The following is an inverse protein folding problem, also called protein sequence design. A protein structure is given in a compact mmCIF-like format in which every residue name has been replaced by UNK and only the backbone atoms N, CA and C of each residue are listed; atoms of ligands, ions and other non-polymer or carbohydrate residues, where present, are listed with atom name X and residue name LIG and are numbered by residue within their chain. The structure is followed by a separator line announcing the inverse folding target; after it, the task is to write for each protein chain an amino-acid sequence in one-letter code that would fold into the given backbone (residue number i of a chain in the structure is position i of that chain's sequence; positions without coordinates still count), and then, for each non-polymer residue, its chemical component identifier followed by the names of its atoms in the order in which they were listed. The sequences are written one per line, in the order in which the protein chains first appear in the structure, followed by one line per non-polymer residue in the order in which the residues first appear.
data_IF_463963307614
#
_entry.id   IF_463963307614
#
_cell.length_a   1.000
_cell.length_b   1.000
_cell.length_c   1.000
_cell.angle_alpha   90.00
_cell.angle_beta   90.00
_cell.angle_gamma   90.00
#
_symmetry.space_group_name_H-M   'P 1'
#
loop_
_entity.id
_entity.type
_entity.pdbx_description
1 polymer ?
#
# COMPACT_ATOMS: atom_id res chain seq x y z
N UNK A 1 -59.74 7.18 -81.35
CA UNK A 1 -58.31 7.59 -81.12
C UNK A 1 -58.59 8.55 -79.59
N UNK A 2 -59.21 9.37 -79.53
CA UNK A 2 -59.08 10.35 -78.36
C UNK A 2 -59.44 9.24 -77.10
N UNK A 3 -59.84 8.41 -76.73
CA UNK A 3 -60.22 7.66 -75.57
C UNK A 3 -58.82 6.85 -75.54
N UNK A 4 -57.73 6.32 -76.31
CA UNK A 4 -56.69 5.92 -76.14
C UNK A 4 -55.22 6.73 -75.68
N UNK A 5 -55.95 8.31 -76.42
CA UNK A 5 -55.11 9.69 -75.98
C UNK A 5 -55.08 9.85 -74.28
N UNK A 6 -56.11 9.78 -73.40
CA UNK A 6 -56.54 10.10 -72.38
C UNK A 6 -56.33 9.24 -71.52
N UNK A 7 -56.05 7.64 -72.09
CA UNK A 7 -55.47 6.48 -70.94
C UNK A 7 -54.26 6.81 -70.52
N UNK A 8 -53.34 7.03 -71.47
CA UNK A 8 -52.16 7.46 -71.78
C UNK A 8 -52.19 8.40 -70.94
N UNK A 9 -52.53 9.75 -71.01
CA UNK A 9 -52.31 10.73 -69.72
C UNK A 9 -52.66 10.17 -68.44
N UNK A 10 -54.02 9.83 -68.71
CA UNK A 10 -53.43 8.44 -66.90
C UNK A 10 -52.81 8.08 -66.21
N UNK A 11 -52.20 7.54 -67.41
CA UNK A 11 -51.07 6.42 -67.39
C UNK A 11 -49.35 7.24 -66.52
N UNK A 12 -49.32 8.11 -67.65
CA UNK A 12 -48.48 9.54 -67.37
C UNK A 12 -48.09 10.44 -65.81
N UNK A 13 -49.61 10.52 -65.95
CA UNK A 13 -50.29 11.07 -64.67
C UNK A 13 -49.62 10.42 -63.58
N UNK A 14 -49.74 9.23 -63.12
CA UNK A 14 -49.79 8.01 -62.19
C UNK A 14 -48.50 8.00 -62.28
N UNK A 15 -47.33 7.73 -63.07
CA UNK A 15 -45.97 7.25 -63.27
C UNK A 15 -45.12 8.50 -62.51
N UNK A 16 -45.71 9.80 -62.66
CA UNK A 16 -45.42 10.86 -62.38
C UNK A 16 -45.54 11.16 -60.99
N UNK A 17 -46.56 10.97 -60.44
CA UNK A 17 -47.13 11.32 -59.26
C UNK A 17 -46.45 10.12 -58.35
N UNK A 18 -46.35 8.67 -58.80
CA UNK A 18 -44.99 7.36 -58.23
C UNK A 18 -43.72 7.59 -58.03
N UNK A 19 -43.41 8.42 -59.33
CA UNK A 19 -42.06 9.01 -59.55
C UNK A 19 -41.51 9.81 -58.21
N UNK A 20 -42.13 10.88 -58.03
CA UNK A 20 -41.99 11.51 -57.00
C UNK A 20 -41.86 11.16 -55.48
N UNK A 21 -43.07 10.12 -55.01
CA UNK A 21 -43.40 9.86 -54.06
C UNK A 21 -42.55 8.33 -54.14
N UNK A 22 -40.94 7.87 -55.33
CA UNK A 22 -40.39 7.07 -54.66
C UNK A 22 -39.06 8.41 -54.53
N UNK A 23 -39.04 9.18 -54.95
CA UNK A 23 -38.09 10.30 -54.59
C UNK A 23 -37.82 10.79 -53.18
N UNK A 24 -39.26 10.78 -52.72
CA UNK A 24 -39.64 11.45 -51.35
C UNK A 24 -39.31 10.17 -50.71
N UNK A 25 -39.28 8.58 -50.53
CA UNK A 25 -39.10 7.76 -50.10
C UNK A 25 -37.09 7.38 -50.10
N UNK A 26 -37.13 8.00 -51.26
CA UNK A 26 -35.64 7.85 -51.26
C UNK A 26 -34.74 8.78 -50.08
N UNK A 27 -35.60 10.02 -50.02
CA UNK A 27 -34.65 10.71 -49.37
C UNK A 27 -34.70 11.17 -47.83
N UNK A 28 -35.78 10.39 -47.91
CA UNK A 28 -36.34 9.87 -46.23
C UNK A 28 -35.31 8.77 -45.63
N UNK A 29 -35.08 7.80 -46.86
CA UNK A 29 -34.13 6.23 -46.72
C UNK A 29 -32.71 6.66 -46.12
N UNK A 30 -31.84 8.22 -46.89
CA UNK A 30 -31.05 8.80 -47.01
C UNK A 30 -31.03 9.43 -45.52
N UNK A 31 -32.05 10.25 -45.17
CA UNK A 31 -31.84 10.81 -43.94
C UNK A 31 -32.06 9.39 -42.69
N UNK A 32 -32.42 8.76 -42.90
CA UNK A 32 -32.35 7.84 -41.68
C UNK A 32 -31.21 7.17 -41.57
N UNK A 33 -30.71 6.71 -42.78
CA UNK A 33 -28.97 6.36 -43.06
C UNK A 33 -28.21 6.84 -42.21
N UNK A 34 -28.41 8.24 -43.15
CA UNK A 34 -27.46 9.40 -41.44
C UNK A 34 -27.54 9.41 -40.20
N UNK A 35 -28.75 9.18 -39.89
CA UNK A 35 -29.35 9.27 -38.49
C UNK A 35 -28.71 8.05 -38.11
N UNK A 36 -28.43 7.26 -38.16
CA UNK A 36 -27.86 5.72 -37.88
C UNK A 36 -26.41 5.61 -38.11
N UNK A 37 -25.21 6.22 -39.01
CA UNK A 37 -24.56 6.63 -39.02
C UNK A 37 -24.12 7.34 -38.33
N UNK A 38 -24.34 8.85 -37.83
CA UNK A 38 -24.09 9.76 -37.01
C UNK A 38 -24.13 9.19 -35.42
N UNK A 39 -25.70 8.43 -35.31
CA UNK A 39 -25.77 7.75 -33.79
C UNK A 39 -24.61 6.66 -33.36
N UNK A 40 -24.40 5.93 -34.50
CA UNK A 40 -23.39 4.73 -34.17
C UNK A 40 -22.28 5.20 -33.73
N UNK A 41 -21.66 6.55 -34.11
CA UNK A 41 -20.47 6.90 -34.36
C UNK A 41 -20.38 7.92 -33.32
N UNK A 42 -21.35 8.61 -32.52
CA UNK A 42 -21.41 9.47 -31.19
C UNK A 42 -21.68 8.35 -30.24
N UNK A 43 -22.24 6.74 -29.94
CA UNK A 43 -22.27 5.63 -29.36
C UNK A 43 -20.76 5.44 -28.84
N UNK A 44 -20.17 5.23 -30.57
CA UNK A 44 -18.85 4.43 -30.25
C UNK A 44 -18.22 5.15 -29.25
N UNK A 45 -18.35 6.71 -29.89
CA UNK A 45 -17.66 7.73 -29.00
C UNK A 45 -17.30 7.83 -27.48
N UNK A 46 -18.30 7.95 -27.20
CA UNK A 46 -19.41 8.01 -25.43
C UNK A 46 -18.71 6.30 -24.89
N UNK A 47 -18.62 5.10 -25.64
CA UNK A 47 -18.08 4.34 -24.97
C UNK A 47 -16.41 4.34 -24.86
N UNK A 48 -15.57 5.03 -25.63
CA UNK A 48 -14.36 4.97 -25.57
C UNK A 48 -13.81 6.28 -24.48
N UNK A 49 -14.73 7.03 -24.25
CA UNK A 49 -14.04 7.74 -23.24
C UNK A 49 -15.08 7.47 -21.89
N UNK A 50 -15.67 6.61 -21.79
CA UNK A 50 -15.95 6.21 -20.64
C UNK A 50 -14.89 4.59 -20.02
N UNK A 51 -14.32 3.68 -21.07
CA UNK A 51 -12.93 3.29 -21.24
C UNK A 51 -12.09 4.04 -20.66
N UNK A 52 -11.87 5.41 -20.73
CA UNK A 52 -10.78 6.01 -20.90
C UNK A 52 -10.49 6.40 -19.27
N UNK A 53 -12.18 7.19 -18.86
CA UNK A 53 -12.37 7.28 -17.86
C UNK A 53 -12.03 6.41 -16.62
N UNK A 54 -12.37 5.01 -17.13
CA UNK A 54 -11.89 3.28 -16.22
C UNK A 54 -10.29 3.54 -16.61
N UNK A 55 -10.15 3.52 -17.33
CA UNK A 55 -8.32 3.36 -17.14
C UNK A 55 -7.70 4.39 -16.46
N UNK A 56 -7.96 5.96 -16.27
CA UNK A 56 -7.92 6.59 -15.11
C UNK A 56 -8.07 6.22 -13.99
N UNK A 57 -9.40 6.28 -13.31
CA UNK A 57 -9.79 5.41 -12.16
C UNK A 57 -8.92 4.33 -11.78
N UNK A 58 -8.61 3.07 -12.39
CA UNK A 58 -7.88 1.87 -12.32
C UNK A 58 -6.21 2.43 -12.15
N UNK A 59 -5.49 3.76 -12.76
CA UNK A 59 -4.10 4.07 -12.65
C UNK A 59 -4.11 4.67 -11.22
N UNK A 60 -4.90 5.73 -10.90
CA UNK A 60 -5.07 6.57 -9.86
C UNK A 60 -5.43 5.27 -8.33
N UNK A 61 -5.93 4.17 -8.31
CA UNK A 61 -6.11 3.26 -7.80
C UNK A 61 -4.84 2.64 -7.45
N UNK A 62 -4.65 2.28 -8.42
CA UNK A 62 -2.83 1.49 -8.16
C UNK A 62 -1.90 2.08 -7.98
N UNK A 63 -1.51 3.57 -8.09
CA UNK A 63 -0.42 4.38 -7.67
C UNK A 63 -1.21 4.34 -6.07
N UNK A 64 -1.90 4.93 -5.73
CA UNK A 64 -2.57 4.91 -4.36
C UNK A 64 -2.09 3.61 -3.58
N UNK A 65 -2.43 2.22 -3.95
CA UNK A 65 -1.86 0.84 -3.39
C UNK A 65 -0.24 1.29 -3.15
N UNK A 66 0.20 1.52 -4.15
CA UNK A 66 1.87 1.46 -4.58
C UNK A 66 2.76 2.26 -3.20
N UNK A 67 1.70 3.87 -3.18
CA UNK A 67 2.33 4.69 -2.38
C UNK A 67 2.10 3.74 -0.89
N UNK A 68 1.35 3.79 -0.49
CA UNK A 68 0.43 2.88 0.59
C UNK A 68 1.34 1.59 0.95
N UNK A 69 1.99 0.85 0.33
CA UNK A 69 2.75 -0.01 0.40
C UNK A 69 4.07 0.96 0.54
N UNK A 70 5.15 1.20 -0.29
CA UNK A 70 6.28 2.20 0.23
C UNK A 70 5.77 3.45 1.25
N UNK A 71 5.05 3.70 2.10
CA UNK A 71 4.86 4.51 2.96
C UNK A 71 4.66 3.46 4.11
N UNK A 72 4.06 2.17 3.99
CA UNK A 72 4.43 0.98 5.02
C UNK A 72 5.49 0.35 5.25
N UNK A 73 6.37 0.12 4.36
CA UNK A 73 7.56 -0.17 4.22
C UNK A 73 8.60 0.36 5.02
N UNK A 74 8.64 2.18 4.49
CA UNK A 74 9.13 2.99 5.03
C UNK A 74 9.18 3.28 6.80
N UNK A 75 7.83 3.13 7.02
CA UNK A 75 7.50 3.30 8.73
C UNK A 75 8.12 2.15 9.46
N UNK A 76 7.52 0.63 8.58
CA UNK A 76 8.55 -0.45 9.12
C UNK A 76 9.83 -0.55 9.37
N UNK A 77 10.55 0.04 8.12
CA UNK A 77 11.75 0.06 8.27
C UNK A 77 12.52 1.49 9.19
N UNK A 78 12.27 2.01 9.10
CA UNK A 78 12.36 3.28 10.21
C UNK A 78 12.32 2.94 12.08
N UNK A 79 11.21 2.30 12.14
CA UNK A 79 11.24 1.55 13.12
C UNK A 79 12.29 0.11 13.73
N UNK A 80 12.53 -0.22 12.91
CA UNK A 80 13.54 -1.29 13.31
C UNK A 80 14.87 -0.85 13.49
N UNK A 81 15.19 0.47 12.46
CA UNK A 81 15.97 1.55 12.29
C UNK A 81 16.35 1.87 13.75
N UNK A 82 15.40 2.20 14.17
CA UNK A 82 15.32 3.15 15.67
C UNK A 82 15.07 1.93 16.81
N UNK A 83 15.07 1.09 16.71
CA UNK A 83 15.04 -0.26 18.07
C UNK A 83 16.59 -0.90 17.41
N UNK A 84 17.02 -0.90 16.65
CA UNK A 84 18.40 -1.38 16.65
C UNK A 84 19.18 -0.18 17.01
N UNK A 85 19.04 1.26 17.15
CA UNK A 85 19.96 2.10 17.37
C UNK A 85 19.65 2.26 18.85
N UNK A 86 18.17 1.88 19.73
CA UNK A 86 18.35 1.22 21.33
C UNK A 86 18.82 0.42 21.50
N UNK A 87 19.47 -0.86 20.99
CA UNK A 87 19.59 -1.94 21.02
C UNK A 87 21.35 -1.80 21.47
N UNK A 88 21.87 -0.94 20.32
CA UNK A 88 22.84 -1.06 20.73
C UNK A 88 23.74 -0.24 21.42
N UNK A 89 22.98 0.94 21.47
CA UNK A 89 22.97 1.61 22.74
C UNK A 89 22.73 1.18 24.45
N UNK A 90 21.75 -0.09 24.67
CA UNK A 90 21.27 -0.73 25.86
C UNK A 90 22.75 -1.93 25.82
N UNK A 91 23.23 -2.09 24.66
CA UNK A 91 24.35 -3.24 24.34
C UNK A 91 26.11 -2.59 25.05
N UNK A 92 26.34 -0.71 24.44
CA UNK A 92 27.24 -0.50 25.10
C UNK A 92 26.96 -0.03 26.44
N UNK A 93 26.09 -0.25 26.65
CA UNK A 93 25.67 0.51 28.09
C UNK A 93 26.25 -0.49 28.99
N UNK A 94 25.51 -2.11 28.81
CA UNK A 94 25.89 -3.53 29.40
C UNK A 94 27.32 -3.27 29.16
N UNK A 95 27.99 -3.31 28.46
CA UNK A 95 29.09 -4.23 28.28
C UNK A 95 30.32 -2.86 29.38
N UNK A 96 29.66 -1.61 29.47
CA UNK A 96 30.53 -0.73 30.59
C UNK A 96 30.02 -0.99 31.79
N UNK A 97 28.51 -1.64 31.80
CA UNK A 97 28.50 -1.80 33.14
C UNK A 97 29.42 -3.58 33.84
N UNK A 98 29.70 -4.00 32.83
CA UNK A 98 30.70 -5.55 32.87
C UNK A 98 31.83 -5.08 33.06
N UNK A 99 32.18 -4.21 32.28
CA UNK A 99 33.40 -3.85 32.30
C UNK A 99 33.78 -2.96 33.80
N UNK A 100 33.19 -2.22 34.28
CA UNK A 100 33.06 -1.77 35.79
C UNK A 100 32.99 -2.83 36.65
N UNK A 101 31.83 -3.88 36.67
CA UNK A 101 31.61 -4.97 37.32
C UNK A 101 33.04 -5.58 37.60
N UNK A 102 33.86 -6.28 36.26
CA UNK A 102 34.84 -6.56 36.31
C UNK A 102 35.90 -6.07 37.19
N UNK A 103 36.02 -4.75 37.09
CA UNK A 103 37.23 -4.07 37.66
C UNK A 103 37.01 -3.99 38.76
N UNK A 104 36.00 -3.82 39.88
CA UNK A 104 35.78 -4.01 41.20
C UNK A 104 36.08 -5.06 41.91
N UNK A 105 35.86 -6.19 41.03
CA UNK A 105 36.12 -7.42 41.26
C UNK A 105 37.82 -7.66 41.93
N UNK A 106 38.51 -6.90 41.44
CA UNK A 106 39.84 -6.85 41.21
C UNK A 106 40.86 -6.16 42.31
N UNK A 107 39.71 -5.33 43.06
CA UNK A 107 40.08 -4.67 44.32
C UNK A 107 40.38 -5.22 45.21
N UNK A 108 41.44 -5.57 45.82
CA UNK A 108 42.26 -5.96 47.20
C UNK A 108 42.09 -5.67 48.24
N UNK A 109 41.31 -3.96 48.34
CA UNK A 109 41.07 -3.24 49.96
C UNK A 109 39.77 -3.71 49.88
N UNK A 110 39.19 -3.79 50.91
CA UNK A 110 38.04 -4.13 51.42
C UNK A 110 36.99 -2.92 51.53
N UNK A 111 37.72 -1.69 52.26
CA UNK A 111 37.19 -0.65 51.89
C UNK A 111 36.58 0.43 51.05
N UNK A 112 37.52 0.16 49.99
CA UNK A 112 37.67 0.07 48.39
C UNK A 112 36.45 -0.22 47.67
N UNK A 113 36.64 -1.79 47.72
CA UNK A 113 35.43 -2.34 47.50
C UNK A 113 33.75 -1.87 47.65
N UNK A 114 33.50 -2.24 48.94
CA UNK A 114 32.65 -1.71 49.43
C UNK A 114 31.80 -0.01 49.14
N UNK A 115 32.87 0.68 49.16
CA UNK A 115 32.37 2.56 48.42
C UNK A 115 32.00 1.63 46.49
N UNK A 116 33.08 1.52 46.08
CA UNK A 116 32.60 0.84 44.89
C UNK A 116 31.47 -0.07 44.45
N UNK A 117 31.49 -1.27 45.38
CA UNK A 117 29.72 -2.28 45.40
C UNK A 117 28.61 -1.25 45.47
N UNK A 118 28.37 -0.12 46.71
CA UNK A 118 27.40 0.73 46.99
C UNK A 118 26.74 1.57 45.61
N UNK A 119 28.52 2.05 44.77
CA UNK A 119 28.09 2.82 43.99
C UNK A 119 27.09 1.91 42.46
N UNK A 120 27.70 0.68 42.33
CA UNK A 120 27.37 -0.29 41.69
C UNK A 120 25.81 -0.27 41.61
N UNK A 121 24.98 -0.50 43.20
CA UNK A 121 24.03 -0.77 43.14
C UNK A 121 23.08 0.24 42.85
N UNK A 122 23.34 1.42 42.92
CA UNK A 122 22.70 3.05 42.89
C UNK A 122 22.80 3.13 41.23
N UNK A 123 23.82 1.97 40.58
CA UNK A 123 23.66 2.68 39.15
C UNK A 123 22.92 1.71 37.93
N UNK A 124 23.45 0.39 38.36
CA UNK A 124 22.88 -0.65 37.85
C UNK A 124 21.33 -1.12 37.98
N UNK A 125 20.54 -1.03 38.68
CA UNK A 125 19.62 -1.42 39.10
C UNK A 125 18.19 -0.34 37.78
N UNK A 126 18.56 1.30 37.61
CA UNK A 126 18.12 1.51 36.95
C UNK A 126 18.58 1.02 35.47
N UNK A 127 19.46 1.39 34.95
CA UNK A 127 20.25 0.62 33.74
C UNK A 127 19.78 -0.56 32.55
N UNK A 128 19.66 -1.84 34.11
CA UNK A 128 18.93 -3.35 33.83
C UNK A 128 17.48 -2.81 33.49
N UNK A 129 16.28 -2.16 34.58
CA UNK A 129 15.12 -1.66 34.00
C UNK A 129 15.22 -1.13 32.80
N UNK A 130 16.01 -0.11 32.45
CA UNK A 130 15.86 0.26 31.06
C UNK A 130 16.14 -0.67 29.59
N UNK A 131 17.22 -1.62 29.99
CA UNK A 131 17.55 -2.93 28.96
C UNK A 131 16.45 -4.01 28.85
N UNK A 132 15.81 -4.04 30.11
CA UNK A 132 14.74 -4.88 30.07
C UNK A 132 13.36 -4.53 29.23
N UNK A 133 12.58 -2.95 29.68
CA UNK A 133 12.03 -2.09 28.86
C UNK A 133 12.53 -2.58 27.28
N UNK A 134 13.42 -1.95 26.93
CA UNK A 134 13.60 -1.75 24.92
C UNK A 134 13.98 -3.54 24.91
N UNK A 135 14.13 -4.09 25.55
CA UNK A 135 13.68 -5.42 24.93
C UNK A 135 12.61 -6.05 24.97
N UNK A 136 11.67 -5.93 25.64
CA UNK A 136 10.61 -5.89 25.67
C UNK A 136 9.74 -4.89 24.53
N UNK A 137 10.14 -4.11 24.16
CA UNK A 137 9.42 -3.12 22.97
C UNK A 137 9.68 -3.43 21.78
N UNK A 138 11.21 -4.13 22.04
CA UNK A 138 11.91 -4.71 20.45
C UNK A 138 10.88 -5.93 20.27
N UNK A 139 10.80 -6.77 21.63
CA UNK A 139 9.92 -8.38 20.96
C UNK A 139 8.78 -7.87 20.43
N UNK A 140 7.59 -6.77 21.04
CA UNK A 140 6.16 -6.42 20.10
C UNK A 140 6.30 -5.76 19.04
N UNK A 141 7.53 -5.15 18.94
CA UNK A 141 7.51 -4.49 17.56
C UNK A 141 7.72 -5.30 16.61
N UNK A 142 9.05 -5.97 16.79
CA UNK A 142 9.31 -6.93 15.37
C UNK A 142 8.39 -8.25 15.80
N UNK A 143 7.68 -9.03 16.51
CA UNK A 143 6.69 -9.30 16.33
C UNK A 143 5.50 -9.14 15.61
N UNK A 144 4.80 -7.80 15.84
CA UNK A 144 3.90 -7.21 15.57
C UNK A 144 4.24 -6.97 13.37
N UNK A 145 5.57 -6.42 13.07
CA UNK A 145 6.45 -6.44 11.63
C UNK A 145 6.21 -7.89 11.37
N UNK A 146 6.21 -8.96 12.07
CA UNK A 146 6.90 -10.17 11.53
C UNK A 146 5.52 -11.00 11.23
N UNK A 147 4.45 -10.92 11.90
CA UNK A 147 2.78 -11.23 12.01
C UNK A 147 2.47 -10.56 10.61
N UNK A 148 2.56 -9.39 10.13
CA UNK A 148 1.96 -8.90 9.04
C UNK A 148 2.83 -8.95 7.85
N UNK A 149 3.91 -9.93 7.85
CA UNK A 149 5.02 -10.18 6.68
C UNK A 149 4.92 -11.58 6.34
N UNK A 150 3.71 -12.43 7.47
CA UNK A 150 3.32 -13.78 7.06
C UNK A 150 4.83 -14.86 7.01
N UNK A 151 6.01 -14.20 7.88
CA UNK A 151 7.12 -15.09 8.13
C UNK A 151 7.50 -15.67 9.55
N UNK A 152 6.71 -16.91 9.42
CA UNK A 152 6.78 -17.42 10.84
C UNK A 152 8.11 -17.97 10.83
N UNK A 153 9.10 -17.44 11.68
CA UNK A 153 10.44 -17.69 12.73
C UNK A 153 10.15 -16.92 13.34
N UNK A 154 10.28 -17.07 14.97
CA UNK A 154 10.91 -16.52 16.07
C UNK A 154 11.08 -17.36 17.15
N UNK A 155 11.88 -18.14 17.02
CA UNK A 155 12.32 -19.54 18.32
C UNK A 155 13.76 -18.54 18.97
N UNK A 156 14.41 -18.15 18.52
CA UNK A 156 15.67 -17.35 19.12
C UNK A 156 15.87 -16.14 19.64
N UNK A 157 14.81 -15.66 19.76
CA UNK A 157 15.17 -14.53 21.49
C UNK A 157 14.62 -14.97 22.84
N UNK A 158 16.05 -14.97 23.51
CA UNK A 158 15.95 -15.85 25.08
C UNK A 158 15.75 -14.07 25.81
N UNK A 159 14.99 -13.64 26.86
CA UNK A 159 14.76 -12.69 27.90
C UNK A 159 15.82 -12.12 27.77
N UNK A 160 16.11 -10.79 28.67
CA UNK A 160 17.14 -10.55 29.79
C UNK A 160 16.81 -11.20 30.31
N UNK A 161 15.82 -11.04 31.10
CA UNK A 161 15.36 -11.37 32.67
C UNK A 161 15.66 -13.15 32.57
N UNK A 162 15.83 -14.12 31.95
CA UNK A 162 15.87 -15.29 31.39
C UNK A 162 17.79 -15.47 31.85
N UNK A 163 18.29 -14.67 31.49
CA UNK A 163 19.86 -14.81 31.55
C UNK A 163 20.11 -14.62 32.86
N UNK A 164 19.66 -13.31 33.51
CA UNK A 164 20.01 -12.72 35.23
C UNK A 164 19.39 -13.81 35.93
N UNK A 165 18.46 -14.79 35.94
CA UNK A 165 18.08 -16.12 36.86
C UNK A 165 19.07 -16.89 37.11
N UNK A 166 20.00 -17.01 35.59
CA UNK A 166 21.01 -18.16 35.91
C UNK A 166 22.75 -17.27 36.19
N UNK A 167 22.09 -16.18 36.63
CA UNK A 167 23.73 -15.35 37.28
C UNK A 167 23.33 -15.14 38.89
N UNK A 168 21.94 -15.61 39.14
CA UNK A 168 21.75 -15.72 40.68
C UNK A 168 22.35 -16.96 41.34
N UNK A 169 22.82 -16.28 42.85
CA UNK A 169 23.18 -17.84 43.23
C UNK A 169 22.00 -18.67 43.89
#
# INVERSE_FOLDING_TARGET
MDSQKEALQRIISTLANKNDEIQNFIDTLNQTLKGVQENSSNILSELDEEFDSLYSILDEVKESMINSIKQEQARKSQELQSQLSQCNNALENSEELLEFATRSLDIKEPEEFSKQASSKNTKSLPMWRQIEKTWNNHYEVVKEISEENLESRFEIYKKPSECIEMCAP
#
